data_IF_587824932040
#
_entry.id   IF_587824932040
#
_cell.length_a   1.000
_cell.length_b   1.000
_cell.length_c   1.000
_cell.angle_alpha   90.00
_cell.angle_beta   90.00
_cell.angle_gamma   90.00
#
_symmetry.space_group_name_H-M   'P 1'
#
loop_
_entity.id
_entity.type
_entity.pdbx_description
1 polymer ?
#
# COMPACT_ATOMS: atom_id res chain seq x y z
N UNK A 1 0.65 -10.83 19.67
CA UNK A 1 2.30 -10.80 19.25
C UNK A 1 2.41 -10.98 18.70
N UNK A 2 2.90 -9.91 17.61
CA UNK A 2 3.53 -10.37 16.44
C UNK A 2 4.45 -10.98 15.97
N UNK A 3 3.91 -11.41 14.64
CA UNK A 3 4.81 -12.96 14.02
C UNK A 3 5.04 -14.55 14.76
N UNK A 4 3.90 -14.16 15.85
CA UNK A 4 3.57 -15.86 16.31
C UNK A 4 4.42 -16.63 17.63
N UNK A 5 5.56 -15.70 17.72
CA UNK A 5 6.81 -15.73 18.57
C UNK A 5 6.41 -16.32 19.87
N UNK A 6 5.34 -15.65 20.23
CA UNK A 6 5.02 -15.96 21.85
C UNK A 6 3.13 -16.42 22.03
N UNK A 7 2.96 -17.41 22.58
CA UNK A 7 1.19 -17.53 22.88
C UNK A 7 0.96 -16.27 24.29
N UNK A 8 0.32 -15.95 24.30
CA UNK A 8 -0.32 -15.47 25.73
C UNK A 8 -1.14 -16.75 26.82
N UNK A 9 -0.96 -17.28 28.14
CA UNK A 9 -1.21 -18.11 28.66
C UNK A 9 -1.67 -17.04 30.32
N UNK A 10 -2.93 -17.28 30.55
CA UNK A 10 -3.69 -16.76 31.34
C UNK A 10 -4.58 -17.49 32.31
N UNK A 11 -4.06 -18.20 33.39
CA UNK A 11 -4.48 -18.76 34.30
C UNK A 11 -5.10 -18.11 35.61
N UNK A 12 -6.43 -18.59 35.62
CA UNK A 12 -7.29 -17.87 36.94
C UNK A 12 -7.92 -18.48 37.80
N UNK A 13 -8.07 -18.39 38.88
CA UNK A 13 -9.14 -18.77 39.87
C UNK A 13 -10.14 -18.14 39.75
N UNK A 14 -11.37 -18.55 39.90
CA UNK A 14 -12.67 -18.26 40.03
C UNK A 14 -13.42 -18.16 41.91
N UNK A 15 -14.70 -17.33 42.26
CA UNK A 15 -14.95 -17.68 43.13
C UNK A 15 -16.54 -18.35 42.77
N UNK A 16 -17.12 -18.52 43.69
CA UNK A 16 -18.39 -19.32 43.39
C UNK A 16 -19.06 -17.99 42.27
N UNK A 17 -18.95 -17.04 42.61
CA UNK A 17 -19.95 -15.25 41.96
C UNK A 17 -18.76 -15.26 40.58
N UNK A 18 -18.23 -15.69 40.61
CA UNK A 18 -17.43 -15.83 39.33
C UNK A 18 -16.61 -14.54 38.90
N UNK A 19 -16.04 -14.42 40.33
CA UNK A 19 -15.26 -12.85 40.46
C UNK A 19 -13.70 -13.92 40.40
N UNK A 20 -13.02 -12.86 39.98
CA UNK A 20 -11.47 -13.40 39.58
C UNK A 20 -10.31 -13.56 41.40
N UNK A 21 -10.40 -14.23 42.01
CA UNK A 21 -9.46 -14.46 43.07
C UNK A 21 -8.35 -14.74 42.96
N UNK A 22 -7.78 -15.40 42.04
CA UNK A 22 -6.07 -15.56 41.84
C UNK A 22 -5.99 -15.35 40.12
N UNK A 23 -4.59 -14.99 40.04
CA UNK A 23 -3.92 -15.20 39.57
C UNK A 23 -2.84 -16.06 38.87
N UNK A 24 -2.58 -17.30 38.92
CA UNK A 24 -1.64 -18.60 38.50
C UNK A 24 -0.02 -17.76 38.49
N UNK A 25 0.94 -18.07 39.09
CA UNK A 25 2.36 -17.42 39.07
C UNK A 25 2.56 -17.70 37.52
N UNK A 26 2.39 -18.94 36.93
CA UNK A 26 3.15 -19.27 35.61
C UNK A 26 1.90 -18.59 34.25
N UNK A 27 1.11 -18.18 34.82
CA UNK A 27 0.66 -17.00 33.34
C UNK A 27 1.73 -16.34 33.11
N UNK A 28 1.81 -16.06 31.72
CA UNK A 28 2.52 -15.07 30.93
C UNK A 28 2.87 -15.59 29.15
N UNK A 29 3.99 -14.70 28.88
CA UNK A 29 3.99 -15.34 27.35
C UNK A 29 4.85 -16.82 27.44
N UNK A 30 4.37 -17.60 26.31
CA UNK A 30 4.69 -19.07 26.42
C UNK A 30 5.58 -18.84 25.02
N UNK A 31 6.95 -19.03 24.79
CA UNK A 31 7.65 -18.74 23.26
C UNK A 31 7.11 -20.23 22.95
N UNK A 32 6.93 -19.23 21.72
CA UNK A 32 6.92 -20.84 20.45
C UNK A 32 7.76 -21.19 19.49
N UNK A 33 8.38 -22.61 19.93
CA UNK A 33 9.45 -23.42 19.23
C UNK A 33 8.80 -24.75 18.71
N UNK A 34 9.49 -24.84 17.44
CA UNK A 34 9.49 -26.03 17.21
C UNK A 34 11.41 -26.38 16.70
N UNK A 35 11.91 -25.84 17.26
CA UNK A 35 13.58 -26.13 16.60
C UNK A 35 13.61 -27.51 17.85
N UNK A 36 14.02 -28.53 17.27
CA UNK A 36 14.66 -29.47 18.10
C UNK A 36 15.66 -29.27 19.57
N UNK A 37 16.30 -28.38 18.86
CA UNK A 37 17.19 -27.90 19.83
C UNK A 37 17.51 -27.08 21.00
N UNK A 38 15.94 -26.45 20.94
CA UNK A 38 14.89 -25.70 21.89
C UNK A 38 14.58 -26.65 23.02
N UNK A 39 15.13 -26.11 24.05
CA UNK A 39 14.61 -27.15 25.58
C UNK A 39 12.81 -26.92 26.14
N UNK A 40 12.44 -25.67 25.63
CA UNK A 40 10.77 -25.72 25.31
C UNK A 40 10.11 -25.60 23.68
N UNK A 41 11.12 -26.87 22.83
CA UNK A 41 10.52 -26.99 21.42
C UNK A 41 9.28 -28.11 21.78
N UNK A 42 8.47 -27.58 21.10
CA UNK A 42 7.18 -28.74 20.48
C UNK A 42 6.94 -28.84 19.53
N UNK A 43 6.80 -30.37 19.61
CA UNK A 43 6.60 -30.90 18.01
C UNK A 43 5.39 -30.36 17.52
N UNK A 44 5.25 -30.22 16.08
CA UNK A 44 3.93 -29.91 15.55
C UNK A 44 3.31 -30.48 15.89
N UNK A 45 1.89 -30.59 15.43
CA UNK A 45 0.16 -31.58 15.54
C UNK A 45 0.58 -31.87 14.51
N UNK A 46 0.67 -32.88 13.96
CA UNK A 46 0.92 -33.64 12.68
C UNK A 46 -0.52 -33.67 11.46
N UNK A 47 -1.70 -33.59 12.91
CA UNK A 47 -3.14 -33.11 11.57
C UNK A 47 -3.01 -31.45 10.94
N UNK A 48 -2.78 -31.11 12.11
CA UNK A 48 -2.68 -29.16 11.50
C UNK A 48 -1.37 -29.36 10.23
N UNK A 49 -0.38 -29.84 10.40
CA UNK A 49 0.65 -29.82 10.06
C UNK A 49 0.42 -30.46 8.45
N UNK A 50 -0.09 -31.50 8.26
CA UNK A 50 -0.45 -32.22 7.27
C UNK A 50 -1.65 -31.72 6.23
N UNK A 51 -2.20 -31.11 6.57
CA UNK A 51 -3.94 -30.89 6.46
C UNK A 51 -4.42 -29.15 6.11
N UNK A 52 -3.40 -28.46 7.03
CA UNK A 52 -3.37 -26.76 6.97
C UNK A 52 -2.41 -26.17 6.52
N UNK A 53 -0.64 -27.13 7.28
CA UNK A 53 0.63 -26.26 6.48
C UNK A 53 0.97 -26.31 5.42
N UNK A 54 1.08 -28.09 5.55
CA UNK A 54 1.88 -28.18 4.14
C UNK A 54 1.07 -27.99 2.94
N UNK A 55 -0.41 -28.12 2.62
CA UNK A 55 -1.03 -27.82 1.85
C UNK A 55 -1.02 -25.85 1.39
N UNK A 56 -0.68 -25.22 2.25
CA UNK A 56 -0.39 -23.49 1.90
C UNK A 56 0.88 -23.79 1.71
N UNK A 57 1.85 -24.01 1.97
CA UNK A 57 3.27 -24.29 1.71
C UNK A 57 3.52 -24.76 0.21
N UNK A 58 3.07 -25.58 -0.25
CA UNK A 58 3.04 -26.53 -1.46
C UNK A 58 2.40 -25.17 -2.02
N UNK A 59 1.42 -24.80 -1.69
CA UNK A 59 0.72 -23.45 -2.53
C UNK A 59 1.61 -22.30 -2.70
N UNK A 60 2.12 -22.08 -1.62
CA UNK A 60 3.28 -20.51 -2.16
C UNK A 60 4.50 -21.31 -2.53
N UNK A 61 4.72 -22.22 -2.65
CA UNK A 61 5.95 -22.71 -3.52
C UNK A 61 5.58 -22.67 -5.05
N UNK A 62 4.51 -22.94 -5.15
CA UNK A 62 4.08 -22.97 -6.49
C UNK A 62 4.18 -21.45 -6.86
N UNK A 63 3.83 -20.51 -6.42
CA UNK A 63 3.49 -19.11 -6.94
C UNK A 63 4.91 -18.09 -6.70
N UNK A 64 5.61 -19.07 -5.51
CA UNK A 64 7.15 -18.71 -5.66
C UNK A 64 8.06 -18.86 -7.43
N UNK A 65 7.64 -20.73 -7.52
CA UNK A 65 8.62 -20.74 -8.52
C UNK A 65 7.34 -20.29 -9.98
N UNK A 66 6.80 -19.38 -10.24
CA UNK A 66 5.84 -19.09 -11.09
C UNK A 66 6.65 -18.30 -11.57
N UNK A 67 7.54 -17.88 -12.58
CA UNK A 67 7.89 -16.61 -13.18
C UNK A 67 6.78 -15.63 -14.11
N UNK A 68 5.95 -14.55 -13.67
CA UNK A 68 5.93 -13.75 -14.50
C UNK A 68 5.91 -12.78 -15.59
N UNK A 69 7.44 -12.08 -14.80
CA UNK A 69 8.00 -11.26 -15.38
C UNK A 69 9.24 -11.08 -15.42
N UNK A 70 10.09 -10.09 -15.51
CA UNK A 70 11.38 -9.97 -15.45
C UNK A 70 11.48 -8.80 -15.13
N UNK A 71 12.72 -8.11 -14.28
CA UNK A 71 12.85 -6.31 -13.78
C UNK A 71 14.46 -6.32 -14.58
N UNK A 72 14.95 -5.03 -15.14
CA UNK A 72 16.17 -4.63 -15.24
C UNK A 72 16.43 -3.95 -14.56
N UNK A 73 15.44 -3.20 -13.20
CA UNK A 73 15.84 -2.45 -12.15
C UNK A 73 15.48 -3.20 -10.63
N UNK A 74 16.36 -2.63 -10.02
CA UNK A 74 15.78 -3.23 -8.37
C UNK A 74 14.71 -2.36 -8.32
N UNK A 75 13.44 -3.23 -7.48
CA UNK A 75 12.29 -2.03 -7.18
C UNK A 75 12.49 -2.37 -5.72
N UNK A 76 12.18 -0.90 -4.97
CA UNK A 76 12.43 -0.83 -4.10
C UNK A 76 10.94 -0.46 -3.25
N UNK A 77 10.99 -1.80 -2.40
CA UNK A 77 9.24 -1.46 -1.07
C UNK A 77 9.76 -1.15 0.19
N UNK A 78 10.98 -1.22 0.14
CA UNK A 78 11.84 -1.04 1.31
C UNK A 78 10.65 -0.46 2.35
N UNK A 79 10.29 -0.53 3.44
CA UNK A 79 9.05 -0.22 4.42
C UNK A 79 9.21 1.53 4.30
N UNK A 80 10.67 2.09 5.08
CA UNK A 80 11.17 3.22 5.00
C UNK A 80 10.82 4.06 3.93
N UNK A 81 11.20 3.66 2.74
CA UNK A 81 11.19 4.51 1.84
C UNK A 81 9.87 4.76 0.99
N UNK A 82 9.44 3.51 1.30
CA UNK A 82 7.84 3.77 0.17
C UNK A 82 6.96 4.56 0.49
N UNK A 83 7.12 4.91 2.40
CA UNK A 83 6.37 5.47 3.09
C UNK A 83 6.81 6.55 3.47
N UNK A 84 8.10 7.02 3.01
CA UNK A 84 8.20 8.91 3.05
C UNK A 84 8.74 9.39 1.95
N UNK A 85 8.58 8.23 0.58
CA UNK A 85 9.34 9.31 -0.71
C UNK A 85 8.69 8.67 -1.55
N UNK A 86 8.67 8.96 -2.80
CA UNK A 86 8.59 7.97 -4.28
C UNK A 86 9.73 7.48 -4.19
N UNK A 87 8.99 6.13 -4.66
CA UNK A 87 9.82 4.81 -5.53
C UNK A 87 9.32 4.32 -6.60
N UNK A 88 10.18 3.52 -7.29
CA UNK A 88 10.26 3.02 -8.80
C UNK A 88 8.70 1.91 -8.20
N UNK A 89 8.86 1.21 -7.48
CA UNK A 89 7.77 0.05 -7.16
C UNK A 89 6.62 0.41 -6.84
N UNK A 90 6.21 1.69 -6.01
CA UNK A 90 5.34 2.74 -5.77
C UNK A 90 4.71 3.01 -6.95
N UNK A 91 5.73 3.68 -7.21
CA UNK A 91 5.28 3.75 -9.30
C UNK A 91 4.51 2.97 -9.61
N UNK A 92 5.21 1.84 -9.73
CA UNK A 92 4.57 0.71 -10.51
C UNK A 92 3.09 0.38 -10.30
N UNK A 93 2.93 0.01 -8.88
CA UNK A 93 1.59 -0.03 -8.19
C UNK A 93 0.87 1.39 -8.42
N UNK A 94 0.91 2.06 -8.41
CA UNK A 94 -0.11 3.32 -9.09
C UNK A 94 -0.45 3.37 -10.22
N UNK A 95 0.62 3.28 -10.94
CA UNK A 95 0.57 2.66 -12.18
C UNK A 95 -0.42 1.81 -12.80
N UNK A 96 -0.63 0.48 -11.93
CA UNK A 96 -1.34 -0.53 -12.19
C UNK A 96 -2.75 -0.26 -11.55
N UNK A 97 -3.16 1.02 -10.61
CA UNK A 97 -4.17 1.37 -10.44
C UNK A 97 -4.92 2.13 -11.60
N UNK A 98 -4.07 2.88 -11.62
CA UNK A 98 -4.83 4.14 -12.82
C UNK A 98 -5.37 3.06 -14.00
N UNK A 99 -4.50 1.92 -15.04
CA UNK A 99 -4.69 1.29 -15.67
C UNK A 99 -5.92 0.47 -15.46
N UNK A 100 -5.99 -0.39 -14.10
CA UNK A 100 -6.97 -1.24 -14.31
C UNK A 100 -8.70 0.00 -13.68
N UNK A 101 -7.95 0.59 -13.46
CA UNK A 101 -9.32 1.51 -13.10
C UNK A 101 -10.03 1.77 -14.72
N UNK A 102 -8.64 2.76 -15.56
CA UNK A 102 -9.49 3.21 -16.58
C UNK A 102 -9.75 2.50 -17.48
N UNK A 103 -9.27 0.84 -17.95
CA UNK A 103 -9.98 0.10 -18.65
C UNK A 103 -10.73 -0.67 -18.42
N UNK A 104 -12.03 -0.11 -16.86
CA UNK A 104 -12.43 -0.83 -16.40
C UNK A 104 -13.63 0.24 -16.32
N UNK A 105 -13.34 1.76 -16.25
CA UNK A 105 -14.08 2.68 -16.44
C UNK A 105 -14.59 2.82 -18.29
N UNK A 106 -13.66 2.41 -19.22
CA UNK A 106 -13.92 2.68 -20.17
C UNK A 106 -15.18 1.73 -20.66
N UNK A 107 -15.27 0.20 -20.43
CA UNK A 107 -16.22 -1.00 -20.58
C UNK A 107 -17.56 -0.64 -19.73
N UNK A 108 -17.07 0.28 -18.45
CA UNK A 108 -18.85 0.32 -17.83
C UNK A 108 -19.08 1.98 -18.37
N UNK A 109 -18.63 2.65 -19.39
CA UNK A 109 -18.92 3.92 -19.92
C UNK A 109 -18.98 4.56 -18.46
N UNK A 110 -18.10 4.23 -17.69
CA UNK A 110 -17.96 5.48 -16.00
C UNK A 110 -16.76 6.60 -16.44
N UNK A 111 -16.86 8.12 -15.52
CA UNK A 111 -15.53 8.84 -15.95
C UNK A 111 -13.98 8.52 -15.49
N UNK A 112 -13.56 8.80 -16.74
CA UNK A 112 -12.15 7.92 -16.59
C UNK A 112 -11.31 9.01 -15.64
N UNK A 113 -10.55 7.96 -14.56
CA UNK A 113 -9.35 8.48 -13.75
C UNK A 113 -8.70 9.36 -14.27
N UNK A 114 -8.38 10.59 -13.59
CA UNK A 114 -7.62 11.60 -13.96
C UNK A 114 -6.06 10.99 -13.57
N UNK A 115 -6.05 10.93 -11.94
CA UNK A 115 -5.00 10.12 -11.26
C UNK A 115 -5.80 8.49 -10.38
N UNK A 116 -3.92 8.17 -9.86
CA UNK A 116 -4.23 7.48 -9.10
C UNK A 116 -3.38 7.23 -7.81
N UNK A 117 -4.00 6.88 -6.82
CA UNK A 117 -3.01 7.16 -5.37
C UNK A 117 -2.86 5.80 -4.91
N UNK A 118 -1.82 5.20 -4.47
CA UNK A 118 -2.11 4.01 -3.88
C UNK A 118 -1.61 4.41 -2.45
N UNK A 119 -2.14 3.66 -1.02
CA UNK A 119 -1.40 4.44 -0.09
C UNK A 119 -0.65 3.23 0.26
N UNK A 120 0.91 4.03 1.16
CA UNK A 120 1.97 2.55 1.58
C UNK A 120 1.99 2.35 2.06
N UNK A 121 0.84 2.42 3.10
CA UNK A 121 0.49 0.97 4.33
C UNK A 121 -0.05 -0.26 3.00
N UNK A 122 -0.25 -0.12 2.38
CA UNK A 122 -1.36 -1.41 1.32
C UNK A 122 0.01 -1.90 0.89
N UNK A 123 1.29 -1.33 0.33
CA UNK A 123 2.44 -1.66 -0.22
C UNK A 123 2.98 -2.85 1.07
N UNK A 124 3.59 -4.20 0.85
CA UNK A 124 3.97 -5.32 2.04
C UNK A 124 5.29 -5.96 1.92
N UNK A 125 5.58 -5.96 0.46
CA UNK A 125 6.78 -7.03 0.75
C UNK A 125 8.43 -6.56 1.89
N UNK A 126 8.45 -5.00 1.96
CA UNK A 126 9.17 -4.69 2.91
C UNK A 126 10.50 -4.94 2.41
N UNK A 127 10.88 -5.25 1.42
CA UNK A 127 12.20 -5.64 0.41
C UNK A 127 12.39 -4.91 -0.88
N UNK A 128 13.34 -5.48 -1.09
CA UNK A 128 13.85 -5.14 -2.91
C UNK A 128 13.57 -6.37 -3.41
N UNK A 129 12.99 -6.38 -4.72
CA UNK A 129 12.88 -7.15 -5.75
C UNK A 129 13.45 -6.96 -6.95
N UNK A 130 14.19 -7.80 -7.16
CA UNK A 130 15.16 -8.12 -8.10
C UNK A 130 16.63 -7.34 -7.65
N UNK A 131 17.15 -7.24 -6.17
CA UNK A 131 18.47 -6.83 -6.25
C UNK A 131 19.44 -7.32 -7.23
N UNK A 132 20.08 -6.45 -7.35
CA UNK A 132 21.45 -6.72 -8.33
C UNK A 132 21.13 -6.35 -9.94
N UNK A 133 19.22 -6.16 -10.39
CA UNK A 133 19.17 -6.68 -11.87
C UNK A 133 19.80 -5.36 -12.44
N UNK A 134 19.91 -5.59 -13.47
CA UNK A 134 20.48 -4.69 -14.65
C UNK A 134 19.63 -4.71 -15.83
N UNK A 135 20.06 -3.83 -17.05
CA UNK A 135 19.53 -4.45 -18.62
C UNK A 135 20.32 -5.61 -19.00
N UNK A 136 21.88 -6.04 -18.53
CA UNK A 136 22.04 -7.28 -19.14
C UNK A 136 22.33 -8.50 -17.79
N UNK A 137 21.71 -8.55 -16.70
CA UNK A 137 21.16 -9.28 -15.72
C UNK A 137 19.57 -9.06 -15.64
N UNK A 138 18.63 -9.35 -16.23
CA UNK A 138 17.36 -9.24 -15.62
C UNK A 138 17.30 -9.91 -14.21
N UNK A 139 16.46 -9.68 -13.81
CA UNK A 139 15.77 -10.33 -11.80
C UNK A 139 14.00 -11.02 -11.94
N UNK A 140 13.89 -11.89 -12.15
CA UNK A 140 13.22 -12.75 -11.61
C UNK A 140 11.80 -12.17 -11.12
N UNK A 141 10.18 -11.73 -11.52
CA UNK A 141 9.52 -11.55 -11.10
C UNK A 141 8.47 -12.61 -11.13
N UNK A 142 7.83 -12.92 -9.43
CA UNK A 142 7.13 -14.28 -10.12
C UNK A 142 5.43 -13.86 -9.05
N UNK A 143 4.95 -14.99 -9.56
CA UNK A 143 3.61 -14.57 -8.90
C UNK A 143 3.43 -14.72 -7.30
N UNK A 144 3.82 -14.90 -6.85
CA UNK A 144 4.35 -14.64 -4.84
C UNK A 144 4.66 -13.37 -5.20
N UNK A 145 5.65 -12.48 -5.76
CA UNK A 145 6.19 -11.48 -5.29
C UNK A 145 4.96 -10.42 -5.68
N UNK A 146 4.31 -10.30 -6.33
CA UNK A 146 2.77 -9.27 -6.40
C UNK A 146 1.56 -9.69 -5.25
N UNK A 147 1.68 -10.87 -4.63
CA UNK A 147 1.08 -10.94 -3.69
C UNK A 147 1.85 -10.57 -2.10
N UNK A 148 3.07 -10.42 -2.50
CA UNK A 148 4.33 -10.07 -1.06
C UNK A 148 3.80 -8.43 -1.01
N UNK A 149 4.29 -7.96 -2.08
CA UNK A 149 3.63 -6.51 -2.62
C UNK A 149 2.66 -6.36 -2.08
N UNK A 150 1.07 -6.51 -2.64
CA UNK A 150 -0.61 -6.36 -2.52
C UNK A 150 -1.00 -7.54 -1.52
N UNK A 151 -0.91 -7.48 -0.15
CA UNK A 151 -0.86 -8.47 0.62
C UNK A 151 -2.51 -8.40 1.08
N UNK A 152 -3.43 -7.64 1.06
CA UNK A 152 -5.02 -7.45 1.21
C UNK A 152 -6.12 -7.43 0.32
N UNK A 153 -7.25 -8.16 0.46
CA UNK A 153 -7.89 -8.75 0.04
C UNK A 153 -8.55 -7.11 -0.65
N UNK A 154 -7.96 -6.45 -1.33
CA UNK A 154 -8.82 -4.45 -1.76
C UNK A 154 -9.08 -4.75 -3.25
N UNK A 155 -9.72 -4.08 -3.29
CA UNK A 155 -10.11 -4.06 -4.34
C UNK A 155 -9.85 -2.27 -5.02
N UNK A 156 -9.80 -2.45 -6.36
CA UNK A 156 -9.70 -1.06 -7.37
C UNK A 156 -10.80 -0.46 -7.15
N UNK A 157 -11.18 0.85 -7.23
CA UNK A 157 -11.86 1.53 -6.92
C UNK A 157 -12.35 2.95 -7.43
N UNK A 158 -13.03 3.56 -8.21
CA UNK A 158 -12.85 4.72 -8.82
C UNK A 158 -13.73 5.64 -7.63
N UNK A 159 -13.13 6.53 -7.70
CA UNK A 159 -14.23 7.83 -7.15
C UNK A 159 -14.04 9.43 -7.68
N UNK A 160 -15.14 9.21 -8.23
CA UNK A 160 -15.54 10.69 -9.30
C UNK A 160 -15.67 12.01 -8.60
N UNK A 161 -15.53 12.78 -8.93
CA UNK A 161 -16.01 14.49 -8.67
C UNK A 161 -15.72 14.79 -7.02
N UNK A 162 -14.08 14.27 -7.36
CA UNK A 162 -13.26 15.01 -6.45
C UNK A 162 -13.07 16.50 -6.49
N UNK A 163 -13.56 17.69 -6.01
CA UNK A 163 -13.01 19.16 -5.90
C UNK A 163 -11.69 18.93 -5.78
N UNK A 164 -11.48 20.33 -6.75
CA UNK A 164 -9.27 20.42 -6.61
C UNK A 164 -9.15 20.64 -5.24
N UNK A 165 -9.73 20.96 -3.99
CA UNK A 165 -9.61 21.46 -3.17
C UNK A 165 -9.64 20.17 -1.94
N UNK A 166 -10.50 19.27 -2.14
CA UNK A 166 -10.59 18.14 -1.19
C UNK A 166 -9.86 17.41 -1.79
N UNK A 167 -8.63 17.07 -3.68
CA UNK A 167 -7.82 16.67 -3.91
C UNK A 167 -6.80 17.16 -2.80
N UNK A 168 -6.29 18.08 -2.63
CA UNK A 168 -5.18 18.90 -2.39
C UNK A 168 -5.14 18.61 -0.95
N UNK A 169 -6.38 18.54 0.16
CA UNK A 169 -6.69 17.87 1.20
C UNK A 169 -6.01 16.36 1.75
N UNK A 170 -6.99 15.62 0.36
CA UNK A 170 -5.93 14.11 0.11
C UNK A 170 -5.05 14.51 0.02
N UNK A 171 -3.98 15.17 -0.48
CA UNK A 171 -2.84 14.93 -0.78
C UNK A 171 -2.11 15.63 0.47
N UNK A 172 -2.12 16.48 1.13
CA UNK A 172 -1.81 16.83 2.99
C UNK A 172 -2.19 15.93 3.66
N UNK A 173 -3.03 15.24 3.75
CA UNK A 173 -3.20 14.27 4.77
C UNK A 173 -1.86 13.07 4.09
N UNK A 174 -1.16 12.91 2.74
CA UNK A 174 -0.48 12.00 2.50
C UNK A 174 1.03 12.01 3.17
N UNK A 175 1.51 13.45 2.98
CA UNK A 175 2.30 13.86 3.86
C UNK A 175 2.53 14.50 5.03
N UNK A 176 1.39 14.45 5.80
CA UNK A 176 1.19 15.18 7.01
C UNK A 176 2.08 14.43 8.32
N UNK A 177 2.36 12.88 7.76
CA UNK A 177 3.23 12.54 9.07
C UNK A 177 4.65 12.55 8.87
N UNK A 178 5.10 13.20 7.77
CA UNK A 178 6.46 12.91 6.61
C UNK A 178 7.36 14.36 8.34
N UNK A 179 8.53 13.68 8.68
CA UNK A 179 9.75 12.94 8.30
C UNK A 179 9.48 11.27 8.70
N UNK A 180 8.34 10.75 9.46
CA UNK A 180 8.12 9.57 9.79
C UNK A 180 7.74 8.97 9.06
N UNK A 181 7.62 7.36 8.54
CA UNK A 181 7.42 6.58 8.00
C UNK A 181 5.79 6.19 8.34
N UNK A 182 4.69 6.50 7.21
CA UNK A 182 3.42 6.32 7.69
C UNK A 182 2.82 5.82 6.47
N UNK A 183 1.76 4.74 6.73
CA UNK A 183 1.10 3.83 5.46
C UNK A 183 0.15 5.15 4.49
N UNK A 184 -0.23 6.30 5.41
CA UNK A 184 -0.84 7.59 4.85
C UNK A 184 0.04 7.68 3.39
N UNK A 185 1.18 7.71 3.46
CA UNK A 185 2.08 8.65 2.45
C UNK A 185 1.72 7.59 1.02
N UNK A 186 1.53 9.14 -0.05
CA UNK A 186 0.78 7.83 -1.00
C UNK A 186 1.95 7.74 -2.35
N UNK A 187 1.95 6.75 -2.63
CA UNK A 187 2.58 6.70 -3.98
C UNK A 187 1.68 6.98 -5.32
N UNK A 188 1.91 7.52 -6.25
CA UNK A 188 1.05 8.15 -7.26
C UNK A 188 1.15 7.76 -9.16
N UNK A 189 0.34 7.93 -9.16
CA UNK A 189 0.32 8.38 -10.89
C UNK A 189 -0.64 9.00 -11.40
N UNK A 190 -0.39 9.77 -12.75
CA UNK A 190 -0.71 10.70 -13.89
C UNK A 190 -0.81 12.34 -12.78
N UNK A 191 0.42 12.47 -12.11
CA UNK A 191 0.33 13.34 -11.73
C UNK A 191 1.61 13.83 -11.18
N UNK A 192 2.41 14.84 -11.16
CA UNK A 192 3.28 15.22 -10.08
C UNK A 192 3.07 16.67 -9.10
N UNK A 193 3.53 15.89 -7.97
CA UNK A 193 3.54 17.21 -6.65
C UNK A 193 4.92 17.22 -6.17
N UNK A 194 4.57 18.74 -5.48
CA UNK A 194 5.73 19.10 -4.63
C UNK A 194 5.50 19.85 -3.33
N UNK A 195 5.82 18.90 -2.38
CA UNK A 195 5.69 18.92 -0.98
C UNK A 195 6.90 20.03 -0.42
N UNK A 196 6.67 20.80 0.36
CA UNK A 196 7.42 21.10 1.76
C UNK A 196 7.24 21.01 3.44
N UNK A 197 8.47 20.44 3.71
CA UNK A 197 8.28 20.07 5.47
C UNK A 197 8.33 21.96 6.26
N UNK A 198 9.38 22.40 6.09
CA UNK A 198 10.38 23.47 6.89
C UNK A 198 9.28 24.67 6.59
N UNK A 199 8.90 25.07 8.01
CA UNK A 199 8.25 26.14 8.12
C UNK A 199 7.02 26.33 7.58
N UNK A 200 6.39 24.91 7.36
CA UNK A 200 5.06 24.55 6.58
C UNK A 200 3.91 23.66 7.59
N UNK A 201 3.01 23.79 7.78
CA UNK A 201 1.81 22.94 8.80
C UNK A 201 1.40 21.50 8.34
N UNK A 202 1.47 20.80 9.33
CA UNK A 202 0.98 19.14 8.61
C UNK A 202 -0.15 19.72 9.24
N UNK A 203 -1.44 18.64 7.90
CA UNK A 203 -2.42 18.64 8.60
C UNK A 203 -2.72 18.09 9.18
N UNK A 204 -4.01 18.17 10.04
CA UNK A 204 -5.03 17.44 11.36
C UNK A 204 -6.06 16.82 11.28
N UNK A 205 -6.57 15.86 11.15
CA UNK A 205 -7.75 15.19 11.04
C UNK A 205 -8.31 14.66 12.67
N UNK A 206 -9.50 14.96 12.76
CA UNK A 206 -10.16 14.48 13.63
C UNK A 206 -10.39 12.73 13.26
N UNK A 207 -11.45 11.99 14.28
CA UNK A 207 -11.46 10.95 14.15
C UNK A 207 -12.58 10.65 13.33
N UNK A 208 -13.23 11.43 12.69
CA UNK A 208 -14.53 11.39 11.18
C UNK A 208 -13.39 11.81 9.77
N UNK A 209 -12.26 11.78 10.17
CA UNK A 209 -11.59 12.26 9.19
C UNK A 209 -11.65 13.72 8.47
N UNK A 210 -12.67 14.77 9.05
CA UNK A 210 -12.62 16.16 8.86
C UNK A 210 -11.38 16.64 8.98
N UNK A 211 -10.86 17.76 8.48
CA UNK A 211 -9.62 18.79 8.51
C UNK A 211 -10.70 19.62 9.74
N UNK A 212 -9.06 19.63 10.43
CA UNK A 212 -9.52 20.47 11.69
C UNK A 212 -7.93 21.76 11.55
N UNK A 213 -7.08 21.18 11.25
CA UNK A 213 -6.18 21.78 11.14
C UNK A 213 -5.78 21.74 9.72
N UNK A 214 -5.70 22.92 8.61
CA UNK A 214 -5.57 22.61 7.37
C UNK A 214 -4.00 22.34 7.15
N UNK A 215 -3.66 21.73 6.02
CA UNK A 215 -2.36 21.76 5.83
C UNK A 215 -1.59 22.79 4.96
N UNK A 216 -0.20 22.87 4.76
CA UNK A 216 0.05 23.90 3.88
C UNK A 216 1.26 23.62 3.37
N UNK A 217 1.60 22.20 3.32
CA UNK A 217 2.66 21.49 3.13
C UNK A 217 2.79 21.11 1.23
N UNK A 218 1.40 21.11 0.80
CA UNK A 218 1.47 20.89 -0.61
C UNK A 218 1.60 21.87 -2.09
N UNK A 219 2.65 21.96 -2.69
CA UNK A 219 3.10 23.39 -3.22
C UNK A 219 2.95 23.73 -4.31
N UNK A 220 2.80 22.53 -5.25
CA UNK A 220 2.51 22.25 -6.63
C UNK A 220 1.96 21.11 -6.98
N UNK A 221 0.77 20.85 -7.33
CA UNK A 221 0.69 19.92 -8.14
C UNK A 221 -0.51 20.13 -9.95
N UNK A 222 0.65 19.10 -10.47
CA UNK A 222 0.46 19.60 -11.96
C UNK A 222 -0.10 18.15 -12.60
N UNK A 223 -1.19 18.10 -13.19
CA UNK A 223 -1.42 16.77 -14.29
C UNK A 223 -0.27 16.57 -15.36
N UNK A 224 -0.41 15.01 -15.33
CA UNK A 224 0.43 14.78 -17.17
C UNK A 224 0.04 15.50 -18.12
N UNK A 225 -1.10 16.22 -17.84
CA UNK A 225 -1.90 16.88 -19.30
C UNK A 225 -0.97 18.16 -19.16
N UNK A 226 -0.43 18.80 -17.83
CA UNK A 226 -0.42 20.25 -18.14
C UNK A 226 -0.98 20.85 -17.04
N UNK A 227 -2.39 20.38 -16.73
CA UNK A 227 -3.19 21.00 -16.29
C UNK A 227 -2.65 20.97 -14.75
N UNK A 228 -2.79 22.42 -13.78
CA UNK A 228 -2.58 22.96 -12.68
C UNK A 228 -3.40 22.90 -12.00
N UNK A 229 -3.68 21.63 -10.65
CA UNK A 229 -4.67 21.74 -9.63
C UNK A 229 -4.21 22.60 -8.49
N UNK A 230 -2.73 22.84 -8.09
CA UNK A 230 -2.28 23.76 -6.92
C UNK A 230 -1.14 24.45 -7.47
N UNK A 231 -0.90 25.96 -7.03
CA UNK A 231 0.19 26.53 -7.65
C UNK A 231 0.64 27.33 -6.48
N UNK A 232 1.62 27.46 -6.16
CA UNK A 232 2.46 27.85 -4.99
C UNK A 232 1.54 27.75 -3.53
N UNK A 233 0.81 26.57 -3.21
CA UNK A 233 -0.20 26.40 -2.37
C UNK A 233 -1.47 26.59 -2.58
N UNK A 234 -1.79 27.65 -3.21
CA UNK A 234 -3.43 27.64 -4.01
C UNK A 234 -3.85 26.65 -4.45
N UNK A 235 -5.17 26.25 -4.27
CA UNK A 235 -6.19 25.62 -5.28
C UNK A 235 -6.16 26.52 -6.47
N UNK A 236 -5.82 26.10 -7.82
CA UNK A 236 -6.33 26.88 -8.68
C UNK A 236 -7.99 25.90 -9.59
N UNK A 237 -8.91 26.96 -9.42
CA UNK A 237 -10.17 26.59 -9.58
C UNK A 237 -10.40 25.82 -10.97
N UNK A 238 -11.10 24.92 -11.33
CA UNK A 238 -11.07 24.04 -12.28
C UNK A 238 -12.14 23.30 -12.30
N UNK A 239 -12.79 21.80 -12.45
CA UNK A 239 -13.41 21.22 -12.68
C UNK A 239 -12.46 20.02 -11.61
N UNK A 240 -13.74 19.56 -11.24
CA UNK A 240 -13.57 18.13 -10.12
C UNK A 240 -12.76 16.89 -11.37
N UNK A 241 -11.74 16.14 -9.99
CA UNK A 241 -11.16 15.18 -10.98
C UNK A 241 -11.64 14.31 -10.55
N UNK A 242 -11.52 12.87 -11.16
CA UNK A 242 -11.50 11.32 -10.85
C UNK A 242 -10.29 10.57 -10.56
N UNK A 243 -10.51 10.00 -9.17
CA UNK A 243 -9.34 8.98 -8.41
C UNK A 243 -9.21 7.65 -8.86
N UNK A 244 -8.55 7.35 -9.22
CA UNK A 244 -8.28 5.89 -8.85
C UNK A 244 -7.47 5.58 -7.31
N UNK A 245 -7.99 4.37 -6.69
CA UNK A 245 -7.53 3.91 -5.55
C UNK A 245 -8.20 2.87 -4.73
N UNK A 246 -7.39 2.22 -4.18
CA UNK A 246 -8.51 0.95 -3.39
C UNK A 246 -9.61 1.45 -2.38
N UNK A 247 -10.44 0.13 -2.53
CA UNK A 247 -11.31 0.18 -1.90
C UNK A 247 -11.52 0.78 0.26
N UNK A 248 -10.43 0.39 0.24
CA UNK A 248 -9.25 0.40 1.79
C UNK A 248 -9.46 2.68 1.67
N UNK A 249 -8.88 3.04 0.71
CA UNK A 249 -8.88 4.30 1.05
C UNK A 249 -10.02 4.77 0.06
N UNK A 250 -10.44 4.87 -0.49
CA UNK A 250 -12.05 5.41 -0.70
C UNK A 250 -12.86 5.12 0.60
N UNK A 251 -13.61 3.95 1.42
CA UNK A 251 -13.65 4.03 2.71
C UNK A 251 -13.06 5.29 3.81
N UNK A 252 -11.89 5.49 3.09
CA UNK A 252 -11.68 6.59 4.38
C UNK A 252 -10.16 5.72 5.41
N UNK A 253 -9.60 4.90 5.00
CA UNK A 253 -8.33 3.72 5.29
C UNK A 253 -7.86 5.18 5.41
N UNK A 254 -6.34 4.86 6.79
CA UNK A 254 -5.31 5.67 6.44
C UNK A 254 -5.67 6.99 6.71
N UNK A 255 -6.84 7.37 6.95
CA UNK A 255 -7.82 8.66 6.73
C UNK A 255 -7.55 9.91 5.69
N UNK A 256 -7.78 9.19 4.82
CA UNK A 256 -7.93 10.29 3.46
C UNK A 256 -8.93 10.53 3.55
N UNK A 257 -8.75 12.09 3.44
CA UNK A 257 -10.69 13.01 3.45
C UNK A 257 -11.66 13.12 2.81
N UNK A 258 -11.98 11.17 2.42
CA UNK A 258 -13.09 11.46 0.97
C UNK A 258 -14.88 11.37 1.40
N UNK A 259 -14.51 11.46 2.95
CA UNK A 259 -15.71 11.81 3.26
C UNK A 259 -17.24 10.98 3.53
N UNK A 260 -16.84 10.06 2.77
CA UNK A 260 -18.20 8.96 2.59
C UNK A 260 -18.31 9.48 0.50
N UNK A 261 -16.96 9.97 0.16
CA UNK A 261 -17.85 10.48 -1.63
C UNK A 261 -17.92 8.70 -2.01
N UNK A 262 -19.44 9.16 -3.01
CA UNK A 262 -19.61 7.70 -3.37
C UNK A 262 -18.38 7.40 -4.50
N UNK A 263 -18.40 6.12 -4.58
CA UNK A 263 -16.97 5.34 -5.57
C UNK A 263 -17.86 4.37 -6.15
N UNK A 264 -17.11 4.15 -7.05
CA UNK A 264 -17.34 2.43 -7.76
C UNK A 264 -16.27 1.58 -7.52
N UNK A 265 -16.14 0.35 -6.94
CA UNK A 265 -15.24 -1.27 -6.43
C UNK A 265 -15.66 -1.48 -8.02
N UNK A 266 -14.70 -1.82 -8.38
CA UNK A 266 -14.24 -2.56 -9.94
C UNK A 266 -14.38 -4.07 -9.21
N UNK A 267 -14.26 -4.99 -10.03
CA UNK A 267 -14.17 -6.61 -10.11
C UNK A 267 -12.46 -6.93 -9.72
N UNK A 268 -11.82 -6.31 -9.88
CA UNK A 268 -10.34 -6.65 -9.69
C UNK A 268 -9.78 -6.20 -8.60
N UNK A 269 -9.12 -7.27 -7.84
CA UNK A 269 -8.19 -6.97 -6.79
C UNK A 269 -6.89 -6.24 -7.35
N UNK A 270 -6.26 -5.68 -5.81
CA UNK A 270 -5.15 -4.61 -6.13
C UNK A 270 -3.83 -5.69 -6.72
N UNK A 271 -3.95 -7.01 -6.29
CA UNK A 271 -2.48 -7.80 -6.68
C UNK A 271 -3.03 -8.05 -8.22
N UNK A 272 -4.09 -8.51 -8.40
CA UNK A 272 -4.53 -9.02 -10.08
C UNK A 272 -4.22 -8.15 -10.69
N UNK A 273 -4.43 -6.82 -10.24
CA UNK A 273 -4.24 -5.39 -11.13
C UNK A 273 -2.84 -5.39 -11.83
N UNK A 274 -1.61 -5.21 -10.29
CA UNK A 274 -0.47 -5.01 -10.30
C UNK A 274 0.07 -6.43 -11.24
N UNK A 275 -0.52 -7.42 -11.33
CA UNK A 275 -0.06 -8.62 -12.74
C UNK A 275 -0.82 -8.85 -13.38
N UNK A 276 -1.82 -8.49 -13.84
CA UNK A 276 -2.33 -7.60 -15.30
C UNK A 276 -1.44 -6.83 -15.73
N UNK A 277 -0.86 -5.60 -15.12
CA UNK A 277 -0.42 -4.60 -15.94
C UNK A 277 0.70 -5.24 -16.30
N UNK A 278 1.78 -5.54 -15.58
CA UNK A 278 3.08 -6.06 -15.57
C UNK A 278 3.20 -6.99 -16.80
N UNK A 279 2.04 -8.51 -16.66
CA UNK A 279 2.15 -9.14 -18.05
C UNK A 279 1.56 -8.48 -19.25
N UNK A 280 0.54 -8.08 -19.03
CA UNK A 280 -0.64 -7.17 -20.30
C UNK A 280 -0.02 -6.34 -20.83
N UNK A 281 0.20 -5.07 -19.79
CA UNK A 281 0.48 -4.11 -20.75
C UNK A 281 1.76 -3.67 -20.21
N UNK A 282 2.69 -4.31 -19.50
CA UNK A 282 4.18 -4.20 -20.01
C UNK A 282 4.78 -4.90 -20.63
N UNK A 283 3.78 -6.02 -21.17
CA UNK A 283 4.36 -7.20 -21.87
C UNK A 283 5.61 -8.35 -21.02
N UNK A 284 5.34 -8.13 -19.76
CA UNK A 284 6.37 -9.09 -19.09
C UNK A 284 7.58 -8.73 -18.42
N UNK A 285 7.67 -7.29 -18.69
CA UNK A 285 9.28 -6.36 -18.31
C UNK A 285 9.02 -5.33 -17.58
N UNK A 286 10.00 -5.37 -16.56
CA UNK A 286 9.85 -4.00 -15.88
C UNK A 286 11.09 -3.07 -16.27
N UNK A 287 11.47 -2.00 -17.06
CA UNK A 287 12.48 -1.45 -16.96
C UNK A 287 13.21 -0.28 -16.42
N UNK A 288 14.29 -0.44 -16.15
CA UNK A 288 14.97 0.87 -15.48
C UNK A 288 14.51 2.45 -16.54
N UNK A 289 13.94 2.05 -17.84
CA UNK A 289 14.19 3.22 -18.50
C UNK A 289 12.44 3.90 -18.02
N UNK A 290 11.45 2.71 -18.07
CA UNK A 290 10.35 3.20 -17.41
C UNK A 290 10.48 3.20 -16.42
N UNK A 291 11.16 2.91 -15.17
CA UNK A 291 10.48 2.49 -13.66
C UNK A 291 12.14 2.90 -12.96
N UNK A 292 12.91 4.20 -13.36
CA UNK A 292 14.29 4.32 -12.79
C UNK A 292 14.29 4.14 -11.45
N UNK A 293 15.64 3.76 -10.60
CA UNK A 293 15.84 3.49 -9.43
C UNK A 293 15.46 5.04 -9.14
N UNK A 294 14.73 4.90 -7.60
CA UNK A 294 14.47 6.11 -6.97
C UNK A 294 13.61 6.78 -7.93
N UNK A 295 12.53 6.86 -8.92
CA UNK A 295 11.51 7.21 -8.93
C UNK A 295 11.87 8.38 -10.47
N UNK A 296 10.92 8.57 -10.39
CA UNK A 296 10.39 9.78 -11.55
C UNK A 296 10.35 11.25 -11.77
N UNK A 297 10.64 11.35 -10.18
CA UNK A 297 10.46 12.97 -9.84
C UNK A 297 8.40 13.24 -9.55
N UNK A 298 7.79 12.33 -9.81
CA UNK A 298 6.50 12.44 -9.49
C UNK A 298 6.67 12.77 -7.95
N UNK A 299 7.16 12.39 -6.96
CA UNK A 299 6.75 13.50 -5.46
C UNK A 299 8.27 14.02 -5.23
N UNK A 300 8.20 15.15 -5.39
CA UNK A 300 8.94 16.26 -4.91
C UNK A 300 9.00 16.84 -3.60
N UNK A 301 10.02 16.28 -3.11
CA UNK A 301 10.23 17.33 -1.83
C UNK A 301 10.87 18.71 -1.69
N UNK A 302 10.64 20.06 -0.94
CA UNK A 302 11.44 20.73 -1.51
C UNK A 302 12.23 21.29 0.31
#
# INVERSE_FOLDING_TARGET
>A
NGNYKYVGRLIVGFDAAGEIIAVNPVSGPVRVSGNPADADSVAPNADVFNNAVLPVANHVAGLASNVIATTTVPLDGIRNNIRTRETNQGNLGADALLYTASVFAMNNSLPLPDVALQNSGGIRNESVIGAGSSPSAPANITELNTFQINAFSNFVAIVPNISRAQFKEILENSVSAIPSANGRFAQISGFQMVYETAGRTAQVLNSANAVTTPGTRVRDVVLNDGTVLVRNGAVVPGPAITIATIDFSANGGDQYPLRGAPFVRTTTNYQIALEQYITQWLGGRVTGEAYPAGGEGRIIRR
#
